data_IF_615595107768
#
_entry.id   IF_615595107768
#
_cell.length_a   1.000
_cell.length_b   1.000
_cell.length_c   1.000
_cell.angle_alpha   90.00
_cell.angle_beta   90.00
_cell.angle_gamma   90.00
#
_symmetry.space_group_name_H-M   'P 1'
#
loop_
_entity.id
_entity.type
_entity.pdbx_description
1 polymer ?
#
# COMPACT_ATOMS: atom_id res chain seq x y z
N UNK A 1 21.83 -4.35 35.60
CA UNK A 1 22.44 -3.67 34.59
C UNK A 1 22.06 -2.70 34.70
N UNK A 2 23.03 -1.17 35.45
CA UNK A 2 22.54 0.45 36.00
C UNK A 2 22.34 1.04 34.77
N UNK A 3 21.40 1.63 34.29
CA UNK A 3 21.27 2.78 32.86
C UNK A 3 22.19 3.90 32.59
N UNK A 4 23.41 3.61 31.81
CA UNK A 4 23.98 4.85 31.88
C UNK A 4 23.52 5.68 31.02
N UNK A 5 22.14 5.86 30.88
CA UNK A 5 21.51 7.06 29.94
C UNK A 5 22.45 8.51 30.93
N UNK A 6 23.20 8.90 30.79
CA UNK A 6 24.35 9.68 30.92
C UNK A 6 23.23 11.02 31.17
N UNK A 7 23.63 12.15 31.86
CA UNK A 7 22.72 13.45 32.17
C UNK A 7 22.62 14.36 31.10
N UNK A 8 23.98 13.97 30.07
CA UNK A 8 24.03 15.09 29.00
C UNK A 8 23.42 15.01 27.83
N UNK A 9 22.54 13.54 27.83
CA UNK A 9 21.67 12.82 26.77
C UNK A 9 20.34 13.66 27.28
N UNK A 10 20.07 13.44 28.43
CA UNK A 10 18.70 14.37 28.93
C UNK A 10 18.76 15.20 28.84
N UNK A 11 20.52 16.01 28.89
CA UNK A 11 19.83 17.55 28.79
C UNK A 11 19.40 17.87 27.27
N UNK A 12 20.21 17.23 26.35
CA UNK A 12 20.02 17.29 24.81
C UNK A 12 18.58 16.94 24.72
N UNK A 13 17.72 15.66 25.07
CA UNK A 13 16.94 15.76 24.99
C UNK A 13 15.76 16.71 25.54
N UNK A 14 15.97 17.10 26.25
CA UNK A 14 15.36 18.41 27.11
C UNK A 14 15.29 19.84 26.13
N UNK A 15 15.89 20.60 25.25
CA UNK A 15 16.14 21.00 23.99
C UNK A 15 14.44 20.73 22.77
N UNK A 16 14.20 19.38 23.07
CA UNK A 16 13.35 19.44 21.83
C UNK A 16 11.98 19.31 22.30
N UNK A 17 11.43 19.66 22.45
CA UNK A 17 9.79 20.07 22.54
C UNK A 17 8.78 18.88 21.76
N UNK A 18 9.12 18.23 20.60
CA UNK A 18 8.66 17.67 19.90
C UNK A 18 9.02 15.66 20.39
N UNK A 19 10.17 15.42 21.05
CA UNK A 19 10.47 14.41 21.57
C UNK A 19 9.71 13.93 23.09
N UNK A 20 8.71 13.08 23.27
CA UNK A 20 8.14 12.30 24.30
C UNK A 20 8.80 11.63 25.12
N UNK A 21 9.09 10.75 24.59
CA UNK A 21 10.18 10.04 25.33
C UNK A 21 11.47 9.38 24.62
N UNK A 22 11.95 8.88 25.50
CA UNK A 22 13.43 7.99 24.74
C UNK A 22 13.34 6.08 25.64
N UNK A 23 13.26 5.87 24.78
CA UNK A 23 13.73 4.17 25.62
C UNK A 23 14.81 3.57 25.01
N UNK A 24 15.82 2.41 25.99
CA UNK A 24 16.63 2.04 25.72
C UNK A 24 16.28 0.85 25.54
N UNK A 25 16.97 0.33 24.39
CA UNK A 25 17.04 -1.22 24.48
C UNK A 25 18.07 -2.38 25.21
N UNK A 26 17.92 -3.22 25.81
CA UNK A 26 19.09 -4.08 26.29
C UNK A 26 20.37 -4.21 25.78
N UNK A 27 20.58 -3.53 24.28
CA UNK A 27 21.75 -3.93 23.75
C UNK A 27 22.21 -2.29 23.53
N UNK A 28 21.64 -1.07 24.16
CA UNK A 28 21.72 -0.20 23.93
C UNK A 28 21.19 0.46 22.63
N UNK A 29 20.32 0.30 21.64
CA UNK A 29 19.97 1.04 20.58
C UNK A 29 18.79 2.12 21.44
N UNK A 30 18.73 3.29 21.62
CA UNK A 30 17.37 3.80 21.78
C UNK A 30 16.26 3.79 21.12
N UNK A 31 15.03 4.38 20.99
CA UNK A 31 14.08 4.73 20.40
C UNK A 31 13.73 5.62 21.23
N UNK A 32 13.08 6.74 19.66
CA UNK A 32 13.09 8.24 19.96
C UNK A 32 11.36 7.87 19.88
N UNK A 33 10.53 8.29 20.87
CA UNK A 33 9.47 8.67 20.62
C UNK A 33 8.91 10.13 20.56
N UNK A 34 8.26 10.45 19.22
CA UNK A 34 7.59 11.54 18.84
C UNK A 34 6.33 11.93 19.21
N UNK A 35 6.13 13.79 19.25
CA UNK A 35 4.57 14.31 19.48
C UNK A 35 3.37 13.16 18.49
N UNK A 36 4.26 13.14 17.29
CA UNK A 36 3.44 13.05 15.96
C UNK A 36 2.39 11.69 16.07
N UNK A 37 1.53 12.10 15.50
CA UNK A 37 0.54 10.59 15.54
C UNK A 37 1.34 9.15 14.60
N UNK A 38 1.03 8.21 15.09
CA UNK A 38 1.60 6.91 14.90
C UNK A 38 0.98 6.08 13.91
N UNK A 39 -0.10 7.21 13.49
CA UNK A 39 -1.14 6.16 12.46
C UNK A 39 -1.98 7.91 11.96
N UNK A 40 -0.64 8.00 10.79
CA UNK A 40 -1.08 9.94 9.63
C UNK A 40 -2.04 8.59 8.78
N UNK A 41 -3.41 10.26 8.38
CA UNK A 41 -3.98 9.49 7.45
C UNK A 41 -3.04 9.58 5.92
N UNK A 42 -3.59 8.61 4.85
CA UNK A 42 -3.12 8.85 3.32
C UNK A 42 -2.74 10.35 3.12
N UNK A 43 -3.28 11.22 3.33
CA UNK A 43 -3.25 12.34 2.82
C UNK A 43 -2.07 13.80 3.64
N UNK A 44 -2.43 12.87 4.88
CA UNK A 44 -1.21 13.42 5.68
C UNK A 44 0.04 13.11 5.63
N UNK A 45 0.56 11.96 5.18
CA UNK A 45 1.66 11.08 5.35
C UNK A 45 2.80 11.20 4.86
N UNK A 46 2.66 12.24 3.70
CA UNK A 46 3.96 13.25 3.42
C UNK A 46 4.43 13.90 4.06
N UNK A 47 3.33 15.17 4.51
CA UNK A 47 3.93 15.81 5.56
C UNK A 47 4.35 15.44 6.92
N UNK A 48 3.51 14.54 7.85
CA UNK A 48 4.08 13.51 8.85
C UNK A 48 5.31 13.45 8.76
N UNK A 49 5.50 12.53 7.68
CA UNK A 49 7.10 12.06 7.18
C UNK A 49 8.12 13.16 7.37
N UNK A 50 8.07 14.19 6.61
CA UNK A 50 9.41 15.45 6.82
C UNK A 50 9.09 15.95 7.90
N UNK A 51 7.89 16.21 8.89
CA UNK A 51 7.94 16.84 10.19
C UNK A 51 8.69 15.89 11.10
N UNK A 52 8.39 14.41 11.02
CA UNK A 52 9.05 13.56 11.89
C UNK A 52 10.32 13.48 11.78
N UNK A 53 10.47 12.99 10.86
CA UNK A 53 12.32 13.44 9.70
C UNK A 53 13.11 14.57 10.42
N UNK A 54 12.68 15.56 10.50
CA UNK A 54 13.42 16.83 10.91
C UNK A 54 13.31 16.56 12.14
N UNK A 55 12.02 16.34 12.85
CA UNK A 55 12.56 16.54 14.46
C UNK A 55 13.24 15.36 15.02
N UNK A 56 13.39 14.23 14.33
CA UNK A 56 14.09 13.03 14.34
C UNK A 56 15.74 13.71 14.33
N UNK A 57 16.20 14.30 13.28
CA UNK A 57 17.25 14.49 12.79
C UNK A 57 17.72 15.49 13.66
N UNK A 58 16.93 16.39 14.00
CA UNK A 58 17.52 17.66 15.46
C UNK A 58 17.80 16.94 16.72
N UNK A 59 17.36 15.81 17.11
CA UNK A 59 17.34 15.10 18.26
C UNK A 59 18.65 13.93 18.01
N UNK A 60 18.48 13.44 16.91
CA UNK A 60 19.72 12.57 16.59
C UNK A 60 21.17 13.62 16.75
N UNK A 61 21.34 15.12 16.11
CA UNK A 61 22.42 15.68 15.98
C UNK A 61 22.85 16.31 17.63
N UNK A 62 22.08 16.35 18.09
CA UNK A 62 22.14 16.69 19.66
C UNK A 62 22.51 15.58 20.37
N UNK A 63 21.90 14.81 20.31
CA UNK A 63 22.53 13.47 20.88
C UNK A 63 23.89 12.88 20.78
N UNK A 64 24.75 12.81 19.10
CA UNK A 64 25.78 12.66 18.49
C UNK A 64 26.36 13.68 18.77
N UNK A 65 26.06 15.49 19.31
CA UNK A 65 26.67 15.65 19.73
C UNK A 65 27.01 16.13 21.50
N UNK A 66 26.15 15.61 21.90
CA UNK A 66 26.67 14.97 23.13
C UNK A 66 27.03 13.73 23.24
N UNK A 67 28.03 13.06 22.19
CA UNK A 67 28.52 11.78 22.45
C UNK A 67 28.23 10.80 22.66
N UNK A 68 26.41 10.43 21.76
CA UNK A 68 26.10 9.11 22.05
C UNK A 68 26.26 8.54 20.32
N UNK A 69 26.74 7.52 20.82
CA UNK A 69 27.32 6.61 19.53
C UNK A 69 25.93 5.52 19.10
N UNK A 70 25.70 5.06 19.82
CA UNK A 70 24.91 3.86 19.03
C UNK A 70 24.05 4.20 18.30
N UNK A 71 22.99 3.15 17.99
CA UNK A 71 21.61 3.30 17.42
C UNK A 71 20.85 3.37 17.96
N UNK A 72 20.00 4.56 16.64
CA UNK A 72 19.00 5.05 16.82
C UNK A 72 17.66 4.42 16.15
N UNK A 73 16.16 4.54 16.46
CA UNK A 73 15.28 4.13 16.06
C UNK A 73 14.13 4.98 16.54
N UNK A 74 13.30 5.27 15.32
CA UNK A 74 12.18 6.50 15.48
C UNK A 74 10.97 5.58 15.47
N UNK A 75 10.34 5.61 17.04
CA UNK A 75 9.33 5.09 16.84
C UNK A 75 7.94 4.70 15.71
N UNK A 76 7.71 6.40 15.58
CA UNK A 76 6.85 6.69 14.27
C UNK A 76 6.60 5.57 13.41
N UNK A 77 8.37 5.13 12.80
CA UNK A 77 7.92 4.85 11.66
C UNK A 77 8.46 3.33 11.97
N UNK A 78 7.95 2.58 13.07
CA UNK A 78 8.04 1.10 13.58
C UNK A 78 6.93 0.55 12.98
N UNK A 79 6.82 -0.93 11.97
CA UNK A 79 5.75 -1.37 12.56
C UNK A 79 4.75 -1.76 14.11
N UNK A 80 3.91 -1.99 14.23
CA UNK A 80 2.85 -1.86 15.43
C UNK A 80 3.34 -2.94 16.94
N UNK A 81 3.86 -4.15 16.29
CA UNK A 81 4.79 -5.00 16.78
C UNK A 81 5.73 -4.81 17.46
N UNK A 82 6.96 -4.22 17.11
CA UNK A 82 7.95 -3.46 17.32
C UNK A 82 8.06 -2.70 18.67
N UNK A 83 6.26 -1.68 17.87
CA UNK A 83 6.16 -0.32 19.09
C UNK A 83 5.80 -1.29 20.42
N UNK A 84 5.16 -2.50 20.63
CA UNK A 84 4.74 -2.36 21.51
C UNK A 84 5.98 -3.08 22.66
N UNK A 85 7.00 -3.99 21.87
CA UNK A 85 7.89 -4.15 22.42
C UNK A 85 8.70 -3.33 22.99
N UNK A 86 8.71 -2.13 22.65
CA UNK A 86 9.62 -1.00 22.89
C UNK A 86 8.70 0.03 24.02
N UNK A 87 7.51 -0.41 23.97
CA UNK A 87 6.31 0.44 25.30
C UNK A 87 6.50 -0.69 26.82
N UNK A 88 6.63 -1.90 26.44
CA UNK A 88 6.18 -3.24 27.17
C UNK A 88 7.93 -3.74 27.88
N UNK A 89 8.80 -3.56 26.83
CA UNK A 89 10.07 -4.29 27.56
C UNK A 89 11.00 -2.89 27.37
N UNK A 90 11.46 -2.23 26.82
CA UNK A 90 12.50 -1.32 26.56
C UNK A 90 12.09 -0.09 28.31
N UNK A 91 13.03 -0.16 28.86
CA UNK A 91 13.34 0.43 29.53
C UNK A 91 12.63 2.11 29.31
N UNK A 92 12.48 2.78 29.77
CA UNK A 92 12.03 4.07 29.60
C UNK A 92 13.23 4.88 30.21
N UNK A 93 14.04 5.96 29.46
CA UNK A 93 15.03 6.47 29.97
C UNK A 93 15.08 8.51 30.12
N UNK A 94 14.42 8.65 29.00
CA UNK A 94 13.60 9.69 29.22
C UNK A 94 12.19 10.41 29.04
N UNK A 95 11.90 10.98 30.01
CA UNK A 95 10.35 11.10 29.70
C UNK A 95 9.92 12.93 29.36
N UNK A 96 9.80 13.76 28.18
CA UNK A 96 9.03 15.38 28.55
C UNK A 96 7.98 15.41 28.63
N UNK A 97 7.17 14.56 27.99
CA UNK A 97 5.55 14.84 28.04
C UNK A 97 4.78 13.34 28.08
N UNK A 98 4.68 13.06 29.54
CA UNK A 98 4.65 12.20 30.49
C UNK A 98 2.61 11.77 30.36
N UNK A 99 2.25 12.71 29.47
CA UNK A 99 0.38 12.78 28.91
C UNK A 99 0.03 12.12 27.54
N UNK A 100 1.21 12.42 26.68
CA UNK A 100 1.29 12.10 25.79
C UNK A 100 2.27 10.80 25.42
N UNK A 101 3.03 10.35 26.24
CA UNK A 101 3.57 9.17 26.35
C UNK A 101 2.69 8.10 26.18
N UNK A 102 1.76 8.32 27.39
CA UNK A 102 0.87 7.44 27.90
C UNK A 102 -0.44 7.31 27.12
N UNK A 103 -0.62 8.62 26.14
CA UNK A 103 -1.96 8.42 25.46
C UNK A 103 -0.77 7.44 23.61
N UNK A 104 0.03 7.77 23.23
CA UNK A 104 0.65 6.81 22.09
C UNK A 104 0.82 5.33 23.04
N UNK A 105 1.10 5.53 23.91
CA UNK A 105 1.16 3.90 24.35
C UNK A 105 0.08 3.24 24.18
N UNK A 106 -1.29 3.77 24.77
CA UNK A 106 -2.68 3.50 24.81
C UNK A 106 -3.04 2.65 23.42
N UNK A 107 -2.82 4.18 22.29
CA UNK A 107 -3.16 3.39 20.71
C UNK A 107 -1.65 2.58 20.50
N UNK A 108 -0.90 2.19 20.51
CA UNK A 108 -0.08 1.13 20.34
C UNK A 108 -0.61 -0.32 21.14
N UNK A 109 -1.05 -0.57 22.05
CA UNK A 109 -2.17 -1.18 22.49
C UNK A 109 -3.17 -1.57 22.22
N UNK A 110 -4.32 -0.74 21.70
CA UNK A 110 -5.65 -0.71 20.75
C UNK A 110 -4.99 -1.45 19.40
N UNK A 111 -4.14 -0.94 18.96
CA UNK A 111 -3.55 -1.19 17.81
C UNK A 111 -3.11 -2.50 17.31
N UNK A 112 -2.39 -3.01 18.01
CA UNK A 112 -2.09 -4.84 18.96
C UNK A 112 -3.12 -5.47 19.00
N UNK A 113 -4.18 -5.01 19.80
CA UNK A 113 -5.25 -5.85 19.86
C UNK A 113 -6.41 -5.83 18.81
N UNK A 114 -5.86 -5.01 17.97
CA UNK A 114 -6.81 -5.11 16.83
C UNK A 114 -6.13 -5.94 15.57
N UNK A 115 -5.09 -5.87 15.34
CA UNK A 115 -3.98 -6.93 14.80
C UNK A 115 -3.74 -8.14 15.35
N UNK A 116 -4.50 -8.08 16.58
CA UNK A 116 -4.26 -10.01 17.22
C UNK A 116 -5.97 -10.50 16.34
N UNK A 117 -7.50 -9.48 17.02
CA UNK A 117 -8.43 -9.68 16.62
C UNK A 117 -8.60 -10.03 14.69
N UNK A 118 -7.96 -9.33 14.07
CA UNK A 118 -8.34 -9.48 12.76
C UNK A 118 -7.34 -10.88 12.51
N UNK A 119 -6.68 -11.28 12.83
CA UNK A 119 -5.40 -12.02 12.44
C UNK A 119 -6.17 -13.45 13.66
N UNK A 120 -6.71 -13.00 14.35
CA UNK A 120 -7.48 -14.66 15.12
C UNK A 120 -9.05 -14.99 13.98
N UNK A 121 -9.72 -13.39 13.22
CA UNK A 121 -10.97 -13.44 12.52
C UNK A 121 -10.45 -14.36 11.08
N UNK A 122 -9.20 -13.47 10.58
CA UNK A 122 -8.96 -14.60 9.35
C UNK A 122 -8.41 -16.29 9.92
N UNK A 123 -8.00 -16.30 10.86
CA UNK A 123 -7.69 -17.63 10.84
C UNK A 123 -9.11 -18.70 11.93
N UNK A 124 -9.89 -18.14 11.96
CA UNK A 124 -11.04 -18.55 12.10
C UNK A 124 -11.74 -18.80 11.05
N UNK A 125 -11.95 -18.03 10.07
CA UNK A 125 -12.44 -17.72 8.36
C UNK A 125 -11.82 -19.02 7.94
N UNK A 126 -10.57 -19.23 7.77
CA UNK A 126 -10.16 -20.18 7.41
C UNK A 126 -10.36 -22.18 7.89
N UNK A 127 -10.50 -21.66 9.32
CA UNK A 127 -10.41 -22.96 10.26
C UNK A 127 -12.05 -23.16 10.28
N UNK A 128 -13.47 -22.21 9.92
CA UNK A 128 -14.58 -22.84 9.66
C UNK A 128 -14.56 -23.16 7.70
N UNK A 129 -13.43 -22.92 7.25
CA UNK A 129 -13.98 -23.59 5.82
C UNK A 129 -13.56 -24.85 6.00
N UNK A 130 -14.70 -25.38 4.97
CA UNK A 130 -14.91 -26.98 4.66
C UNK A 130 -12.69 -27.45 4.38
N UNK A 131 -12.45 -28.30 4.80
CA UNK A 131 -11.64 -28.91 4.32
C UNK A 131 -12.06 -29.88 3.38
N UNK A 132 -13.07 -29.60 2.47
CA UNK A 132 -13.06 -30.05 0.99
C UNK A 132 -11.97 -29.81 0.30
N UNK A 133 -11.81 -30.50 -0.98
CA UNK A 133 -11.18 -29.96 -2.06
C UNK A 133 -11.07 -28.52 -2.29
N UNK A 134 -10.11 -27.98 -2.37
CA UNK A 134 -9.61 -26.54 -2.65
C UNK A 134 -9.86 -25.93 -3.74
N UNK A 135 -11.35 -25.70 -3.94
CA UNK A 135 -12.16 -25.10 -4.81
C UNK A 135 -10.68 -24.38 -5.45
N UNK A 136 -10.92 -24.12 -6.68
CA UNK A 136 -10.06 -22.92 -7.36
C UNK A 136 -10.91 -21.54 -6.94
N UNK A 137 -10.18 -20.19 -6.09
CA UNK A 137 -10.71 -19.03 -5.61
C UNK A 137 -12.11 -18.90 -6.14
N UNK A 138 -12.69 -18.60 -6.44
CA UNK A 138 -13.67 -18.12 -6.84
C UNK A 138 -13.64 -16.72 -7.87
N UNK A 139 -14.22 -16.50 -8.93
CA UNK A 139 -13.50 -15.41 -9.97
C UNK A 139 -13.31 -14.10 -8.68
N UNK A 140 -14.31 -13.83 -8.39
CA UNK A 140 -14.50 -12.31 -7.43
C UNK A 140 -13.08 -12.91 -6.18
N UNK A 141 -13.22 -14.01 -5.68
CA UNK A 141 -12.40 -14.28 -4.82
C UNK A 141 -10.44 -13.90 -5.27
N UNK A 142 -10.47 -14.20 -6.77
CA UNK A 142 -8.86 -14.36 -7.43
C UNK A 142 -8.76 -12.94 -7.48
N UNK A 143 -9.55 -12.13 -8.41
CA UNK A 143 -9.63 -11.29 -8.57
C UNK A 143 -9.71 -9.68 -7.77
N UNK A 144 -10.12 -10.54 -6.35
CA UNK A 144 -9.79 -9.33 -4.96
C UNK A 144 -8.76 -9.41 -4.39
N UNK A 145 -7.85 -11.28 -4.62
CA UNK A 145 -6.60 -11.32 -4.40
C UNK A 145 -5.51 -10.33 -5.17
N UNK A 146 -5.92 -10.03 -6.30
CA UNK A 146 -5.52 -9.14 -7.64
C UNK A 146 -4.67 -7.65 -7.10
N UNK A 147 -5.66 -7.47 -6.51
CA UNK A 147 -6.13 -5.53 -5.64
C UNK A 147 -4.91 -5.54 -6.23
N UNK A 148 -3.54 -5.33 -5.12
CA UNK A 148 -2.32 -4.94 -5.11
C UNK A 148 -1.96 -4.55 -6.06
N UNK A 149 -1.72 -5.58 -7.21
CA UNK A 149 -1.39 -5.69 -8.69
C UNK A 149 -1.73 -5.05 -9.17
N UNK A 150 -3.01 -4.33 -9.69
CA UNK A 150 -3.47 -3.29 -10.37
C UNK A 150 -3.51 -1.80 -9.69
N UNK A 151 -3.35 -1.99 -8.71
CA UNK A 151 -3.54 -0.82 -7.67
C UNK A 151 -2.17 -0.15 -8.11
N UNK A 152 -1.11 -0.72 -8.19
CA UNK A 152 0.24 -0.53 -8.42
C UNK A 152 0.60 0.04 -9.63
N UNK A 153 0.31 -0.30 -10.51
CA UNK A 153 0.46 0.02 -12.20
C UNK A 153 0.87 1.31 -12.54
N UNK A 154 1.75 1.61 -12.64
CA UNK A 154 2.36 2.45 -13.15
C UNK A 154 2.16 3.18 -15.12
N UNK A 155 2.34 3.78 -15.74
CA UNK A 155 1.58 5.31 -15.01
C UNK A 155 -0.20 5.44 -14.94
N UNK A 156 -0.19 6.43 -14.15
CA UNK A 156 -1.48 6.33 -13.89
C UNK A 156 -2.76 6.19 -14.74
N UNK A 157 -2.62 6.51 -16.27
CA UNK A 157 -3.56 6.42 -17.45
C UNK A 157 -3.43 4.78 -17.64
N UNK A 158 -1.80 4.28 -17.17
CA UNK A 158 -2.11 2.66 -18.09
C UNK A 158 -3.18 1.73 -17.01
N UNK A 159 -2.95 2.30 -15.69
CA UNK A 159 -4.04 1.87 -13.94
C UNK A 159 -5.47 2.16 -14.31
N UNK A 160 -5.89 3.35 -15.11
CA UNK A 160 -7.30 3.60 -15.31
C UNK A 160 -7.73 3.24 -16.30
N UNK A 161 -7.13 2.62 -17.53
CA UNK A 161 -7.18 1.88 -18.76
C UNK A 161 -7.55 0.75 -18.14
N UNK A 162 -6.40 0.10 -17.57
CA UNK A 162 -6.58 -1.41 -16.79
C UNK A 162 -7.76 -1.58 -16.03
N UNK A 163 -8.27 -0.81 -15.16
CA UNK A 163 -9.71 -0.73 -14.24
C UNK A 163 -10.58 -0.40 -14.91
N UNK A 164 -10.67 0.13 -15.79
CA UNK A 164 -11.70 0.83 -16.92
C UNK A 164 -12.15 -0.83 -17.70
N UNK A 165 -11.41 -1.50 -18.23
CA UNK A 165 -11.55 -2.54 -19.13
C UNK A 165 -12.45 -3.41 -18.13
N UNK A 166 -11.49 -3.51 -16.81
CA UNK A 166 -12.23 -4.77 -15.77
C UNK A 166 -13.59 -4.29 -15.35
N UNK A 167 -13.61 -3.71 -14.96
CA UNK A 167 -15.57 -2.56 -15.30
C UNK A 167 -16.36 -3.10 -16.31
N UNK A 168 -15.87 -3.05 -17.39
CA UNK A 168 -16.44 -3.13 -18.29
C UNK A 168 -16.86 -4.95 -18.54
N UNK A 169 -15.40 -5.97 -18.06
CA UNK A 169 -15.81 -7.01 -18.08
C UNK A 169 -16.72 -7.45 -16.99
N UNK A 170 -16.50 -7.05 -15.83
CA UNK A 170 -17.65 -7.36 -14.37
C UNK A 170 -18.95 -7.01 -15.72
N UNK A 171 -19.68 -5.49 -15.40
CA UNK A 171 -20.98 -4.86 -16.50
C UNK A 171 -21.27 -6.28 -17.63
N UNK A 172 -20.24 -6.17 -18.78
CA UNK A 172 -21.09 -7.12 -19.51
C UNK A 172 -20.78 -8.39 -19.83
N UNK A 173 -19.94 -9.13 -18.92
CA UNK A 173 -19.88 -10.70 -18.99
C UNK A 173 -19.98 -11.71 -18.06
N UNK A 174 -20.52 -10.90 -16.52
CA UNK A 174 -20.64 -11.47 -15.27
C UNK A 174 -22.51 -11.16 -15.55
N UNK A 175 -22.68 -10.45 -16.15
CA UNK A 175 -24.25 -10.27 -16.41
C UNK A 175 -25.15 -10.75 -17.41
N UNK A 176 -25.93 -11.97 -17.19
CA UNK A 176 -26.43 -13.13 -18.28
C UNK A 176 -27.15 -11.83 -19.35
N UNK A 177 -27.47 -10.84 -19.18
CA UNK A 177 -28.39 -10.12 -20.28
C UNK A 177 -27.92 -9.09 -20.65
N UNK A 178 -26.23 -8.64 -20.67
CA UNK A 178 -26.30 -7.77 -21.42
C UNK A 178 -26.28 -7.32 -23.03
N UNK A 179 -27.23 -6.48 -22.85
CA UNK A 179 -27.73 -6.00 -24.59
C UNK A 179 -27.42 -4.49 -24.53
N UNK A 180 -27.07 -3.68 -25.57
CA UNK A 180 -26.33 -4.72 -26.74
C UNK A 180 -25.29 -6.18 -26.60
N UNK A 181 -24.82 -7.20 -27.23
CA UNK A 181 -24.17 -7.99 -27.03
C UNK A 181 -22.34 -7.17 -27.24
N UNK A 182 -21.91 -7.99 -26.01
CA UNK A 182 -20.52 -7.27 -26.04
C UNK A 182 -19.95 -7.38 -26.91
N UNK A 183 -19.78 -7.90 -28.08
CA UNK A 183 -18.57 -7.84 -29.20
C UNK A 183 -18.98 -6.50 -29.94
N UNK A 184 -20.08 -6.03 -30.00
CA UNK A 184 -20.39 -4.55 -30.67
C UNK A 184 -19.70 -3.72 -29.83
N UNK A 185 -19.21 -3.96 -27.94
CA UNK A 185 -18.48 -2.91 -27.86
C UNK A 185 -17.01 -3.09 -27.96
N UNK A 186 -16.44 -4.06 -28.38
CA UNK A 186 -15.54 -4.22 -29.18
C UNK A 186 -14.92 -4.04 -30.04
N UNK A 187 -15.68 -3.80 -31.49
CA UNK A 187 -15.43 -2.86 -32.55
C UNK A 187 -14.00 -1.65 -32.52
N UNK A 188 -13.09 -1.23 -32.94
CA UNK A 188 -12.85 0.04 -32.90
C UNK A 188 -12.85 1.37 -32.22
N UNK A 189 -14.50 1.21 -33.02
CA UNK A 189 -15.00 2.80 -32.38
C UNK A 189 -16.06 2.19 -31.72
N UNK A 190 -16.03 0.92 -30.89
CA UNK A 190 -17.31 0.60 -29.85
C UNK A 190 -17.13 1.32 -28.36
N UNK A 191 -18.30 1.13 -28.07
CA UNK A 191 -18.46 1.87 -26.49
C UNK A 191 -17.34 1.65 -25.93
N UNK A 192 -16.35 0.23 -25.43
CA UNK A 192 -15.38 0.17 -25.23
C UNK A 192 -14.15 1.11 -25.05
N UNK A 193 -13.93 0.65 -26.75
CA UNK A 193 -12.98 1.94 -27.08
C UNK A 193 -13.22 4.06 -26.51
N UNK A 194 -14.57 4.34 -27.55
CA UNK A 194 -14.39 5.13 -26.35
C UNK A 194 -14.90 5.72 -25.00
N UNK A 195 -14.82 4.92 -24.06
CA UNK A 195 -14.66 4.96 -22.68
C UNK A 195 -13.26 5.15 -22.55
N UNK A 196 -12.53 3.97 -22.93
CA UNK A 196 -10.78 3.95 -22.96
C UNK A 196 -10.41 5.28 -23.33
N UNK A 197 -10.36 5.83 -24.33
CA UNK A 197 -9.94 7.07 -24.45
C UNK A 197 -10.29 8.22 -24.24
N UNK A 198 -11.68 8.38 -23.48
CA UNK A 198 -11.76 9.19 -22.66
C UNK A 198 -10.61 9.30 -21.26
N UNK A 199 -10.21 8.31 -21.13
CA UNK A 199 -9.66 8.70 -19.85
C UNK A 199 -7.68 9.04 -20.22
N UNK A 200 -7.21 9.20 -21.62
CA UNK A 200 -6.61 9.36 -22.10
C UNK A 200 -5.89 10.69 -22.52
N UNK A 201 -5.46 11.68 -21.78
CA UNK A 201 -5.01 13.45 -22.18
C UNK A 201 -5.01 13.56 -23.80
N UNK A 202 -5.86 14.06 -24.28
CA UNK A 202 -5.86 14.71 -25.50
C UNK A 202 -4.38 14.89 -26.10
N UNK A 203 -3.75 14.84 -25.76
CA UNK A 203 -2.39 15.07 -26.23
C UNK A 203 -1.46 13.83 -26.62
N UNK A 204 -1.97 12.52 -25.57
CA UNK A 204 -1.58 11.25 -25.84
C UNK A 204 -2.18 10.64 -26.44
N UNK A 205 -3.57 10.53 -26.89
CA UNK A 205 -4.65 9.70 -27.50
C UNK A 205 -3.92 8.89 -28.59
N UNK A 206 -2.81 9.53 -29.65
CA UNK A 206 -2.64 8.69 -30.52
C UNK A 206 -1.46 7.46 -30.14
N UNK A 207 -1.08 8.20 -29.30
CA UNK A 207 0.21 7.34 -28.56
C UNK A 207 -0.64 6.01 -27.63
N UNK A 208 -1.92 6.42 -27.33
CA UNK A 208 -2.30 5.21 -26.16
C UNK A 208 -3.29 4.46 -27.53
N UNK A 209 -3.77 4.61 -28.47
CA UNK A 209 -4.52 4.18 -29.44
C UNK A 209 -3.88 2.82 -29.98
N UNK A 210 -2.74 2.70 -30.01
CA UNK A 210 -2.24 1.40 -30.29
C UNK A 210 -2.53 0.29 -28.76
N UNK A 211 -2.16 0.42 -28.12
CA UNK A 211 -2.41 -0.23 -26.53
C UNK A 211 -4.01 -0.91 -26.54
N UNK A 212 -5.13 0.55 -26.76
CA UNK A 212 -6.62 0.39 -26.76
C UNK A 212 -6.88 -0.57 -28.35
N UNK A 213 -6.36 -0.64 -28.95
CA UNK A 213 -6.53 -1.69 -30.31
C UNK A 213 -6.20 -2.93 -30.10
N UNK A 214 -5.09 -3.01 -29.31
CA UNK A 214 -4.84 -4.44 -28.41
C UNK A 214 -5.24 -4.96 -27.90
N UNK A 215 -5.83 -4.47 -26.74
CA UNK A 215 -6.79 -4.67 -25.78
C UNK A 215 -8.06 -5.17 -26.07
N UNK A 216 -8.54 -4.43 -26.83
CA UNK A 216 -10.08 -4.51 -27.76
C UNK A 216 -9.69 -6.09 -28.64
N UNK A 217 -8.99 -6.17 -29.77
CA UNK A 217 -8.86 -7.38 -30.50
C UNK A 217 -8.30 -8.46 -29.59
N UNK A 218 -8.02 -8.75 -28.72
CA UNK A 218 -7.41 -9.80 -27.79
C UNK A 218 -8.68 -10.27 -27.12
N UNK A 219 -9.39 -9.19 -26.82
CA UNK A 219 -10.86 -9.35 -25.60
C UNK A 219 -11.68 -10.13 -26.98
N UNK A 220 -11.90 -9.31 -28.05
CA UNK A 220 -12.37 -10.00 -29.19
C UNK A 220 -12.30 -11.29 -29.48
N UNK A 221 -11.00 -11.31 -29.46
CA UNK A 221 -10.94 -12.94 -29.74
C UNK A 221 -10.73 -13.61 -28.63
N UNK A 222 -11.00 -13.55 -27.45
CA UNK A 222 -10.91 -14.52 -26.51
C UNK A 222 -12.80 -14.86 -26.45
N UNK A 223 -13.94 -13.82 -26.97
CA UNK A 223 -15.04 -13.56 -27.31
C UNK A 223 -15.08 -14.90 -28.34
N UNK A 224 -14.43 -15.29 -29.44
CA UNK A 224 -14.65 -16.44 -30.53
C UNK A 224 -14.41 -17.42 -29.67
N UNK A 225 -14.42 -17.88 -28.49
CA UNK A 225 -14.62 -19.02 -28.13
C UNK A 225 -15.85 -19.46 -27.61
N UNK A 226 -16.45 -20.30 -28.19
CA UNK A 226 -17.41 -21.65 -27.84
C UNK A 226 -18.53 -20.96 -27.00
N UNK A 227 -19.66 -20.48 -25.95
CA UNK A 227 -19.82 -20.42 -24.84
C UNK A 227 -19.54 -21.19 -23.88
N UNK A 228 -20.01 -22.63 -24.56
CA UNK A 228 -19.97 -23.65 -23.50
C UNK A 228 -18.41 -23.91 -23.12
N UNK A 229 -17.48 -23.22 -23.87
CA UNK A 229 -15.49 -23.96 -23.17
C UNK A 229 -15.75 -22.22 -22.59
N UNK A 230 -16.48 -20.94 -22.08
CA UNK A 230 -16.08 -20.28 -20.95
C UNK A 230 -16.10 -20.48 -19.82
N UNK A 231 -15.58 -20.97 -19.09
CA UNK A 231 -15.42 -21.37 -18.00
C UNK A 231 -14.43 -20.46 -17.00
N UNK A 232 -14.00 -20.78 -15.53
CA UNK A 232 -13.75 -19.56 -15.04
C UNK A 232 -11.82 -19.42 -15.08
N UNK A 233 -11.29 -20.19 -16.31
CA UNK A 233 -10.08 -20.05 -16.60
C UNK A 233 -10.48 -19.00 -17.44
N UNK A 234 -11.03 -18.69 -18.24
CA UNK A 234 -11.15 -18.15 -19.54
C UNK A 234 -11.63 -16.65 -18.74
N UNK A 235 -12.39 -16.51 -17.58
CA UNK A 235 -12.77 -15.50 -17.26
C UNK A 235 -11.71 -14.78 -17.13
N UNK A 236 -10.77 -15.63 -15.97
CA UNK A 236 -10.13 -14.82 -15.65
C UNK A 236 -8.48 -14.39 -16.39
N UNK A 237 -9.01 -15.16 -17.56
CA UNK A 237 -7.97 -14.52 -18.43
C UNK A 237 -7.78 -13.57 -19.30
N UNK A 238 -9.96 -12.98 -19.55
CA UNK A 238 -10.06 -11.68 -19.99
C UNK A 238 -9.83 -10.29 -18.94
N UNK A 239 -9.78 -10.86 -17.10
CA UNK A 239 -8.55 -9.70 -16.75
C UNK A 239 -7.34 -9.48 -16.50
N UNK A 240 -6.87 -10.71 -17.03
CA UNK A 240 -5.31 -10.00 -17.58
C UNK A 240 -4.76 -9.80 -19.01
N UNK A 241 -6.02 -9.45 -19.79
CA UNK A 241 -5.52 -9.18 -21.15
C UNK A 241 -4.89 -7.64 -20.93
N UNK A 242 -5.64 -6.83 -20.71
CA UNK A 242 -4.89 -5.81 -20.33
C UNK A 242 -3.86 -5.14 -19.38
N UNK A 243 -3.25 -6.27 -18.89
CA UNK A 243 -1.66 -6.38 -17.58
C UNK A 243 -1.05 -6.93 -18.79
N UNK A 244 -0.85 -7.69 -19.78
CA UNK A 244 -0.15 -8.16 -20.51
C UNK A 244 0.41 -7.22 -21.74
N UNK A 245 0.12 -6.15 -22.08
CA UNK A 245 -0.22 -5.26 -23.25
C UNK A 245 1.33 -4.24 -22.50
N UNK A 246 2.40 -4.20 -22.81
CA UNK A 246 3.10 -3.00 -22.25
C UNK A 246 2.72 -1.44 -22.40
N UNK A 247 3.01 -0.62 -21.66
CA UNK A 247 2.41 0.63 -22.24
C UNK A 247 3.10 1.67 -23.41
N UNK A 248 2.68 2.21 -23.91
CA UNK A 248 3.62 3.24 -25.29
C UNK A 248 4.98 3.44 -24.18
N UNK A 249 6.28 3.21 -24.91
CA UNK A 249 7.21 3.35 -24.60
C UNK A 249 7.70 5.09 -24.71
N UNK A 250 8.14 5.64 -23.72
CA UNK A 250 8.20 7.40 -23.84
C UNK A 250 9.80 7.58 -23.83
N UNK A 251 9.91 8.73 -25.10
CA UNK A 251 11.22 9.17 -25.30
C UNK A 251 11.70 9.82 -24.23
N UNK A 252 11.40 10.34 -23.14
CA UNK A 252 11.51 10.76 -21.92
C UNK A 252 12.63 10.59 -21.27
N UNK A 253 12.68 8.87 -21.39
CA UNK A 253 13.38 8.14 -20.07
C UNK A 253 15.11 8.44 -20.49
N UNK A 254 15.87 8.99 -21.22
CA UNK A 254 17.08 8.56 -21.53
C UNK A 254 18.04 9.80 -20.88
N UNK A 255 17.59 10.88 -20.61
CA UNK A 255 18.22 12.01 -19.65
C UNK A 255 17.77 12.13 -18.45
N UNK A 256 17.83 11.08 -17.59
CA UNK A 256 18.30 10.99 -15.93
C UNK A 256 18.80 9.78 -15.59
N UNK A 257 20.10 9.96 -16.51
CA UNK A 257 21.45 8.70 -16.07
C UNK A 257 22.33 9.54 -16.35
N UNK A 258 22.60 10.81 -15.72
CA UNK A 258 23.95 11.90 -15.13
C UNK A 258 23.77 12.28 -14.08
#
# INVERSE_FOLDING_TARGET
MASVFAERYAQACRRHPDLVAVHESPNGCIALVLRHTLVPLPEEHAGWERETRAAARDVIDDLRGAGFEGDVVVAQWLPVHRLVRIFDDWPRRWEGDPVRAAQLRRVVRQLAADHRFLAWRSAERRRLRPRGRREPPSVSGWYCAMAPVWLGLAPEVRRQLVLQTHVWIIERVQVPDACPPPDDDLVPDGALAHRLERLVPADDRARWRPWIDTVLARLARAFERAPERRDHRWMRSLFLVAYYVPPPVGHGAILRAL
#
